data_IF_807446898960
#
_entry.id   IF_807446898960
#
_cell.length_a   1.000
_cell.length_b   1.000
_cell.length_c   1.000
_cell.angle_alpha   90.00
_cell.angle_beta   90.00
_cell.angle_gamma   90.00
#
_symmetry.space_group_name_H-M   'P 1'
#
loop_
_entity.id
_entity.type
_entity.pdbx_description
1 polymer ?
#
# COMPACT_ATOMS: atom_id res chain seq x y z
N UNK A 1 -5.16 4.88 -4.62
CA UNK A 1 -3.38 4.50 -4.00
C UNK A 1 -2.93 5.85 -3.95
N UNK A 2 -2.51 6.36 -2.99
CA UNK A 2 -1.75 7.65 -3.09
C UNK A 2 -0.14 6.95 -3.59
N UNK A 3 0.07 7.99 -4.78
CA UNK A 3 1.39 7.50 -4.98
C UNK A 3 2.47 7.72 -3.99
N UNK A 4 2.17 8.74 -3.04
CA UNK A 4 2.74 9.03 -2.15
C UNK A 4 3.38 8.03 -1.23
N UNK A 5 2.54 7.24 -0.42
CA UNK A 5 2.87 6.36 0.50
C UNK A 5 3.55 4.94 -0.06
N UNK A 6 2.89 4.65 -1.63
CA UNK A 6 3.75 3.91 -2.32
C UNK A 6 5.19 4.09 -2.60
N UNK A 7 5.40 5.64 -2.91
CA UNK A 7 7.11 5.65 -2.83
C UNK A 7 7.82 4.97 -1.46
N UNK A 8 7.14 5.92 -0.16
CA UNK A 8 7.57 5.04 1.07
C UNK A 8 7.86 3.79 1.34
N UNK A 9 7.02 2.98 0.41
CA UNK A 9 7.52 1.73 0.75
C UNK A 9 8.38 0.80 0.04
N UNK A 10 8.81 1.85 -1.02
CA UNK A 10 9.96 1.48 -2.03
C UNK A 10 11.38 1.06 -1.20
N UNK A 11 12.04 0.29 -1.87
CA UNK A 11 13.23 -0.56 -1.06
C UNK A 11 14.68 0.72 -1.87
N UNK A 12 15.73 0.19 -1.31
CA UNK A 12 16.91 1.09 -2.23
C UNK A 12 16.95 1.13 -3.54
N UNK A 13 17.01 -0.40 -3.61
CA UNK A 13 17.27 -1.07 -4.80
C UNK A 13 15.90 -0.54 -5.86
N UNK A 14 14.66 -0.73 -5.63
CA UNK A 14 13.36 -0.40 -6.22
C UNK A 14 13.49 1.56 -6.80
N UNK A 15 13.72 2.12 -5.53
CA UNK A 15 14.14 3.84 -5.46
C UNK A 15 15.38 3.87 -6.93
N UNK A 16 16.66 3.42 -6.84
CA UNK A 16 17.70 3.59 -7.54
C UNK A 16 16.90 2.92 -9.30
N UNK A 17 16.12 1.71 -9.16
CA UNK A 17 15.72 1.53 -10.63
C UNK A 17 14.17 2.39 -11.67
N UNK A 18 14.06 2.85 -10.29
CA UNK A 18 12.51 3.77 -11.27
C UNK A 18 13.16 5.56 -11.32
N UNK A 19 14.79 5.79 -10.62
CA UNK A 19 15.13 6.72 -10.57
C UNK A 19 16.28 6.26 -12.24
N UNK A 20 16.89 5.50 -12.27
CA UNK A 20 16.99 5.29 -13.18
C UNK A 20 16.48 5.76 -14.56
N UNK A 21 15.33 4.97 -14.58
CA UNK A 21 14.55 5.08 -15.90
C UNK A 21 14.41 6.67 -15.90
N UNK A 22 13.90 7.47 -15.31
CA UNK A 22 13.77 8.43 -15.23
C UNK A 22 14.95 10.08 -15.78
N UNK A 23 16.14 8.54 -15.88
CA UNK A 23 17.69 9.66 -15.95
C UNK A 23 18.13 10.29 -14.85
N UNK A 24 17.60 9.51 -13.58
CA UNK A 24 18.50 10.04 -12.60
C UNK A 24 18.98 8.93 -12.00
N UNK A 25 20.85 8.95 -11.91
CA UNK A 25 21.45 8.55 -11.28
C UNK A 25 22.59 8.15 -10.35
N UNK A 26 22.47 9.83 -9.58
CA UNK A 26 23.54 9.96 -8.87
C UNK A 26 23.39 10.43 -7.79
N UNK A 27 22.31 10.01 -7.19
CA UNK A 27 21.59 9.89 -5.48
C UNK A 27 21.99 8.95 -5.18
N UNK A 28 22.52 9.18 -3.88
CA UNK A 28 22.89 8.10 -2.83
C UNK A 28 21.87 7.71 -1.30
N UNK A 29 21.43 9.12 -0.86
CA UNK A 29 20.46 9.19 -0.22
C UNK A 29 18.76 8.60 -0.37
N UNK A 30 18.69 7.78 0.32
CA UNK A 30 17.19 7.28 0.32
C UNK A 30 16.26 8.04 0.06
N UNK A 31 15.82 9.34 1.02
CA UNK A 31 15.04 10.18 1.61
C UNK A 31 15.19 11.46 0.69
N UNK A 32 16.10 11.42 -0.28
CA UNK A 32 16.26 12.24 -1.16
C UNK A 32 15.68 11.72 -2.47
N UNK A 33 16.07 10.67 -2.76
CA UNK A 33 15.74 9.54 -3.82
C UNK A 33 13.74 9.81 -3.77
N UNK A 34 13.38 9.38 -2.51
CA UNK A 34 11.99 9.33 -2.21
C UNK A 34 11.18 10.74 -2.65
N UNK A 35 12.09 11.94 -2.35
CA UNK A 35 11.70 13.72 -2.75
C UNK A 35 12.12 13.38 -3.95
N UNK A 36 12.84 13.22 -4.77
CA UNK A 36 12.68 13.51 -5.69
C UNK A 36 11.77 12.77 -6.98
N UNK A 37 11.75 11.51 -6.54
CA UNK A 37 10.81 10.32 -7.41
C UNK A 37 9.34 10.80 -7.15
N UNK A 38 9.06 11.62 -5.82
CA UNK A 38 7.74 12.28 -6.16
C UNK A 38 7.49 13.39 -7.03
N UNK A 39 8.50 14.36 -6.88
CA UNK A 39 8.77 15.84 -7.72
C UNK A 39 8.55 15.21 -9.08
N UNK A 40 9.00 14.03 -9.79
CA UNK A 40 9.26 13.50 -11.02
C UNK A 40 8.14 12.95 -11.42
N UNK A 41 7.45 11.91 -10.61
CA UNK A 41 6.12 11.66 -11.05
C UNK A 41 4.59 12.68 -10.71
N UNK A 42 5.30 13.86 -9.97
CA UNK A 42 3.98 15.02 -10.36
C UNK A 42 4.35 15.70 -11.76
N UNK A 43 5.26 15.75 -11.94
CA UNK A 43 5.80 16.57 -13.51
C UNK A 43 5.28 15.42 -14.32
N UNK A 44 5.27 14.23 -14.37
CA UNK A 44 4.39 13.25 -15.44
C UNK A 44 3.55 13.12 -15.49
N UNK A 45 2.83 14.15 -14.45
CA UNK A 45 0.76 14.16 -14.83
C UNK A 45 0.89 15.13 -15.87
N UNK A 46 2.09 15.99 -15.94
CA UNK A 46 2.16 17.20 -16.88
C UNK A 46 1.73 16.40 -18.57
N UNK A 47 0.57 16.92 -19.47
CA UNK A 47 1.16 16.39 -20.83
C UNK A 47 2.43 16.31 -21.62
N UNK A 48 3.53 17.77 -20.87
CA UNK A 48 4.12 18.04 -21.59
C UNK A 48 5.83 16.65 -21.37
N UNK A 49 5.31 16.43 -20.54
CA UNK A 49 6.64 15.03 -19.85
C UNK A 49 6.69 13.70 -20.76
N UNK A 50 8.05 13.73 -21.16
CA UNK A 50 8.62 13.09 -22.40
C UNK A 50 9.36 12.23 -22.05
N UNK A 51 8.96 11.35 -21.22
CA UNK A 51 9.88 9.88 -20.89
C UNK A 51 11.07 9.71 -21.35
N UNK A 52 12.09 9.36 -20.88
CA UNK A 52 13.93 9.18 -21.40
C UNK A 52 13.05 7.70 -21.51
N UNK A 53 14.33 7.16 -22.74
CA UNK A 53 14.36 5.88 -23.34
C UNK A 53 14.54 4.83 -22.15
N UNK A 54 13.71 3.66 -22.08
CA UNK A 54 14.06 2.70 -21.30
C UNK A 54 16.02 2.57 -20.94
N UNK A 55 16.56 2.11 -19.71
CA UNK A 55 18.01 2.29 -19.96
C UNK A 55 18.25 0.23 -20.01
N UNK A 56 17.32 -0.14 -19.57
CA UNK A 56 17.60 -2.01 -19.42
C UNK A 56 17.15 -2.58 -20.37
N UNK A 57 17.88 -3.56 -20.56
CA UNK A 57 17.41 -4.66 -21.69
C UNK A 57 16.47 -5.57 -21.02
N UNK A 58 15.38 -6.45 -22.17
CA UNK A 58 14.41 -7.16 -20.85
C UNK A 58 15.28 -8.38 -20.91
N UNK A 59 16.42 -8.71 -21.18
CA UNK A 59 17.03 -10.04 -20.73
C UNK A 59 17.02 -9.16 -18.93
N UNK A 60 17.57 -8.03 -18.63
CA UNK A 60 17.89 -7.75 -17.33
C UNK A 60 16.77 -7.06 -16.83
N UNK A 61 15.82 -6.83 -16.90
CA UNK A 61 14.61 -6.82 -16.38
C UNK A 61 13.82 -8.02 -15.85
N UNK A 62 14.05 -8.93 -17.21
CA UNK A 62 13.54 -10.30 -16.92
C UNK A 62 14.15 -11.32 -15.49
N UNK A 63 15.68 -10.79 -15.63
CA UNK A 63 16.44 -11.13 -14.64
C UNK A 63 16.33 -10.85 -13.14
N UNK A 64 15.75 -9.65 -12.97
CA UNK A 64 15.19 -9.29 -11.61
C UNK A 64 14.22 -9.37 -11.25
N UNK A 65 13.24 -9.59 -12.70
CA UNK A 65 11.96 -9.37 -11.89
C UNK A 65 11.58 -10.76 -11.68
N UNK A 66 12.40 -12.24 -12.10
CA UNK A 66 12.34 -13.33 -11.40
C UNK A 66 12.58 -13.07 -9.86
N UNK A 67 13.88 -12.72 -9.66
CA UNK A 67 14.53 -12.23 -8.01
C UNK A 67 13.79 -11.72 -7.25
N UNK A 68 12.69 -11.14 -7.99
CA UNK A 68 11.44 -10.18 -6.98
C UNK A 68 10.18 -10.84 -6.82
N UNK A 69 10.39 -11.53 -7.91
CA UNK A 69 8.80 -12.54 -7.77
C UNK A 69 9.50 -13.61 -6.58
N UNK A 70 10.63 -14.58 -6.62
CA UNK A 70 11.17 -15.22 -5.84
C UNK A 70 10.85 -14.43 -4.40
N UNK A 71 11.43 -13.07 -4.12
CA UNK A 71 11.48 -12.77 -2.79
C UNK A 71 9.56 -12.40 -2.30
N UNK A 72 8.61 -12.13 -3.34
CA UNK A 72 7.20 -11.35 -3.09
C UNK A 72 6.68 -13.09 -3.03
N UNK A 73 6.87 -14.21 -3.59
CA UNK A 73 6.58 -15.59 -3.27
C UNK A 73 6.36 -15.86 -1.62
N UNK A 74 7.77 -15.87 -1.46
CA UNK A 74 8.06 -15.74 0.65
C UNK A 74 7.51 -15.37 1.43
N UNK A 75 7.23 -13.93 0.96
CA UNK A 75 6.71 -13.02 1.70
C UNK A 75 4.80 -13.23 1.55
N UNK A 76 4.14 -13.59 0.48
CA UNK A 76 3.24 -13.83 0.68
C UNK A 76 2.76 -15.89 1.12
N UNK A 77 3.77 -16.22 1.40
CA UNK A 77 3.69 -17.79 1.98
C UNK A 77 3.89 -17.35 3.26
N UNK A 78 4.64 -16.46 4.08
CA UNK A 78 4.54 -16.49 5.25
C UNK A 78 3.77 -15.47 5.89
N UNK A 79 2.74 -14.64 5.00
CA UNK A 79 1.67 -13.84 5.57
C UNK A 79 0.95 -14.43 5.93
N UNK A 80 1.18 -13.82 7.46
CA UNK A 80 -0.56 -13.69 8.72
C UNK A 80 -1.32 -12.70 8.73
N UNK A 81 -0.93 -11.65 8.44
CA UNK A 81 -1.03 -10.50 9.06
C UNK A 81 -3.08 -10.17 8.11
N UNK A 82 -3.36 -9.46 8.50
CA UNK A 82 -4.84 -9.02 8.19
C UNK A 82 -4.80 -7.26 7.14
N UNK A 83 -6.06 -7.56 6.29
CA UNK A 83 -5.76 -6.84 4.75
C UNK A 83 -5.34 -5.07 4.99
N UNK A 84 -5.37 -4.49 6.35
CA UNK A 84 -5.14 -3.61 6.86
C UNK A 84 -3.78 -3.02 7.80
N UNK A 85 -3.33 -4.45 7.35
CA UNK A 85 -2.06 -4.25 8.19
C UNK A 85 -0.96 -3.89 7.05
N UNK A 86 0.24 -2.84 7.91
CA UNK A 86 1.74 -2.57 7.12
C UNK A 86 2.20 -3.46 6.72
N UNK A 87 2.06 -4.82 6.80
CA UNK A 87 2.28 -6.06 6.22
C UNK A 87 2.21 -6.41 4.99
N UNK A 88 0.72 -6.42 4.97
CA UNK A 88 -0.22 -6.20 3.66
C UNK A 88 0.28 -5.61 2.53
N UNK A 89 -0.07 -4.11 3.46
CA UNK A 89 0.27 -2.98 2.47
C UNK A 89 1.84 -3.13 1.68
N UNK A 90 2.73 -3.55 2.43
CA UNK A 90 4.36 -3.73 2.20
C UNK A 90 3.76 -5.00 0.90
N UNK A 91 3.58 -5.88 0.99
CA UNK A 91 3.36 -7.02 -0.27
C UNK A 91 2.70 -6.39 -1.20
N UNK A 92 1.35 -5.91 -1.08
CA UNK A 92 0.96 -5.26 -1.93
C UNK A 92 1.91 -3.96 -2.95
N UNK A 93 2.27 -3.40 -1.46
CA UNK A 93 2.98 -2.70 -3.11
C UNK A 93 4.31 -3.08 -3.94
N UNK A 94 5.10 -3.95 -3.40
CA UNK A 94 6.12 -5.07 -4.17
C UNK A 94 5.23 -5.62 -5.19
N UNK A 95 4.22 -6.19 -5.41
CA UNK A 95 3.13 -6.55 -6.36
C UNK A 95 2.74 -6.08 -7.38
N UNK A 96 2.51 -4.22 -6.91
CA UNK A 96 2.22 -3.81 -7.82
C UNK A 96 3.70 -2.86 -8.38
N UNK A 97 4.38 -3.07 -7.81
CA UNK A 97 5.69 -2.12 -8.61
C UNK A 97 5.98 -3.61 -9.35
N UNK A 98 6.52 -4.46 -9.03
CA UNK A 98 6.63 -5.58 -9.76
C UNK A 98 5.92 -5.81 -11.30
N UNK A 99 4.87 -6.03 -10.86
CA UNK A 99 3.62 -5.49 -12.15
C UNK A 99 3.94 -3.99 -13.50
N UNK A 100 4.12 -3.12 -12.64
CA UNK A 100 4.13 -1.74 -13.14
C UNK A 100 6.02 -2.24 -14.30
N UNK A 101 6.52 -2.91 -13.43
CA UNK A 101 8.26 -3.33 -13.77
C UNK A 101 7.86 -4.30 -15.08
N UNK A 102 6.99 -4.58 -14.73
CA UNK A 102 6.82 -6.09 -15.92
C UNK A 102 6.13 -5.49 -17.29
N UNK A 103 5.45 -4.47 -16.72
CA UNK A 103 4.81 -3.45 -17.99
C UNK A 103 5.25 -2.74 -18.94
N UNK A 104 6.54 -2.77 -18.53
CA UNK A 104 7.93 -1.77 -19.38
C UNK A 104 9.14 -2.57 -19.87
N UNK A 105 8.70 -3.76 -19.51
CA UNK A 105 9.64 -4.68 -20.47
C UNK A 105 9.21 -4.81 -21.82
N UNK A 106 10.21 -4.49 -22.71
CA UNK A 106 9.74 -4.30 -24.26
C UNK A 106 10.47 -5.88 -24.68
N UNK A 107 9.86 -6.97 -24.70
CA UNK A 107 10.01 -8.53 -25.45
C UNK A 107 10.66 -8.47 -27.17
N UNK A 108 11.69 -8.50 -27.16
CA UNK A 108 12.67 -8.15 -28.36
C UNK A 108 12.50 -10.11 -29.09
N UNK A 109 11.79 -10.68 -28.40
CA UNK A 109 12.19 -12.56 -29.02
C UNK A 109 10.83 -12.97 -28.65
N UNK A 110 10.42 -14.22 -29.17
CA UNK A 110 8.99 -14.90 -28.75
C UNK A 110 9.49 -15.74 -27.33
N UNK A 111 10.60 -15.93 -26.85
CA UNK A 111 11.15 -16.24 -25.13
C UNK A 111 10.83 -14.99 -24.38
N UNK A 112 10.86 -14.35 -24.99
CA UNK A 112 10.55 -12.78 -23.72
C UNK A 112 9.15 -12.62 -24.04
N UNK A 113 8.45 -12.77 -24.62
CA UNK A 113 7.26 -12.82 -24.72
C UNK A 113 6.06 -14.18 -23.35
N UNK A 114 6.96 -15.21 -24.09
CA UNK A 114 6.35 -16.42 -23.17
C UNK A 114 6.58 -16.61 -21.80
N UNK A 115 8.03 -15.91 -21.51
CA UNK A 115 8.79 -15.51 -20.01
C UNK A 115 7.60 -14.36 -19.31
N UNK A 116 7.66 -13.37 -20.14
CA UNK A 116 6.71 -12.14 -19.26
C UNK A 116 5.32 -12.72 -19.25
N UNK A 117 4.38 -13.79 -20.07
CA UNK A 117 3.45 -14.13 -19.66
C UNK A 117 3.41 -14.71 -18.86
N UNK A 118 4.33 -16.35 -18.79
CA UNK A 118 4.62 -16.65 -17.20
C UNK A 118 4.47 -16.09 -16.03
N UNK A 119 5.40 -14.61 -15.86
CA UNK A 119 5.39 -13.84 -14.47
C UNK A 119 4.45 -13.10 -14.38
N UNK A 120 3.57 -12.54 -15.37
CA UNK A 120 2.36 -12.07 -15.52
C UNK A 120 1.34 -13.00 -14.64
N UNK A 121 0.92 -13.97 -15.10
CA UNK A 121 0.73 -15.49 -14.57
C UNK A 121 0.56 -15.36 -12.88
N UNK A 122 1.78 -15.84 -12.71
CA UNK A 122 2.14 -15.58 -11.45
C UNK A 122 2.39 -14.77 -10.27
N UNK A 123 2.59 -13.58 -11.24
CA UNK A 123 1.91 -12.46 -10.25
C UNK A 123 0.40 -11.91 -9.66
N UNK A 124 -0.49 -12.74 -10.91
CA UNK A 124 -2.09 -12.63 -10.30
C UNK A 124 -1.97 -13.45 -9.37
N UNK A 125 -1.58 -14.92 -9.46
CA UNK A 125 -2.07 -15.51 -8.71
C UNK A 125 -1.74 -15.59 -7.41
N UNK A 126 0.00 -15.01 -7.00
CA UNK A 126 0.37 -14.51 -5.89
C UNK A 126 -0.72 -13.20 -4.93
N UNK A 127 -1.48 -12.07 -6.42
CA UNK A 127 -2.05 -11.76 -5.79
C UNK A 127 -3.41 -11.91 -5.23
N UNK A 128 -3.96 -13.07 -6.11
CA UNK A 128 -5.11 -13.51 -5.50
C UNK A 128 -4.88 -14.32 -4.06
N UNK A 129 -3.98 -14.91 -3.50
CA UNK A 129 -3.49 -15.59 -2.82
C UNK A 129 -3.21 -14.98 -1.63
N UNK A 130 -2.67 -13.54 -1.63
CA UNK A 130 -2.32 -12.58 -0.39
C UNK A 130 -3.84 -12.01 -0.48
N UNK A 131 -4.97 -11.72 -1.25
CA UNK A 131 -5.70 -11.61 -0.62
C UNK A 131 -6.67 -12.52 -0.18
N UNK A 132 -7.05 -13.71 -0.83
CA UNK A 132 -7.77 -14.67 -0.22
C UNK A 132 -7.19 -15.33 1.17
N UNK A 133 -5.62 -15.13 1.53
CA UNK A 133 -5.05 -15.52 3.46
C UNK A 133 -5.25 -14.25 4.30
N UNK A 134 -5.44 -12.54 3.73
CA UNK A 134 -5.78 -11.56 4.22
C UNK A 134 -7.56 -11.54 4.57
N UNK A 135 -8.50 -12.22 3.80
CA UNK A 135 -9.67 -12.21 3.78
C UNK A 135 -9.87 -13.43 5.14
N UNK A 136 -9.46 -14.72 4.98
CA UNK A 136 -9.29 -15.52 5.96
C UNK A 136 -9.25 -15.32 7.39
N UNK A 137 -8.38 -14.99 7.46
CA UNK A 137 -8.08 -13.93 8.76
C UNK A 137 -8.93 -13.62 9.47
N UNK A 138 -9.78 -12.45 8.80
CA UNK A 138 -10.92 -11.55 9.44
C UNK A 138 -11.51 -12.34 9.54
N UNK A 139 -12.53 -13.50 8.95
CA UNK A 139 -13.68 -14.23 9.18
C UNK A 139 -12.82 -15.66 10.07
N UNK A 140 -11.96 -15.85 10.09
CA UNK A 140 -11.59 -16.57 11.79
C UNK A 140 -11.34 -16.04 12.59
N UNK A 141 -11.09 -14.55 12.91
CA UNK A 141 -11.22 -13.40 14.08
C UNK A 141 -12.36 -13.30 14.39
N UNK A 142 -13.81 -13.04 13.67
CA UNK A 142 -14.85 -12.59 13.94
C UNK A 142 -15.54 -13.62 14.53
N UNK A 143 -15.56 -15.14 13.95
CA UNK A 143 -15.87 -16.14 14.69
C UNK A 143 -16.01 -16.80 15.96
N UNK A 144 -14.12 -16.15 16.04
CA UNK A 144 -14.06 -16.64 17.83
C UNK A 144 -14.66 -14.78 18.94
N UNK A 145 -15.12 -14.36 17.97
CA UNK A 145 -15.65 -13.10 19.36
C UNK A 145 -17.26 -13.51 19.50
N UNK A 146 -18.09 -14.16 18.36
CA UNK A 146 -19.27 -14.67 18.58
C UNK A 146 -19.53 -15.84 19.41
N UNK A 147 -18.97 -16.19 20.26
CA UNK A 147 -18.68 -17.12 21.23
C UNK A 147 -18.59 -16.99 22.64
N UNK A 148 -18.96 -15.71 22.91
CA UNK A 148 -18.52 -15.05 24.14
C UNK A 148 -19.83 -13.85 24.74
N UNK A 149 -21.21 -14.62 24.25
CA UNK A 149 -22.04 -13.68 24.64
C UNK A 149 -23.10 -14.35 25.00
N UNK A 150 -23.14 -15.57 25.91
CA UNK A 150 -23.94 -16.18 26.68
C UNK A 150 -23.66 -16.78 28.00
N UNK A 151 -23.93 -15.89 28.81
CA UNK A 151 -24.14 -15.75 30.49
C UNK A 151 -24.44 -14.97 31.46
N UNK A 152 -26.17 -14.89 31.89
CA UNK A 152 -26.64 -13.82 32.72
C UNK A 152 -27.04 -12.95 32.66
N UNK A 153 -28.27 -12.50 33.04
CA UNK A 153 -29.46 -13.00 33.91
C UNK A 153 -30.47 -12.28 34.27
N UNK A 154 -31.67 -12.88 33.78
CA UNK A 154 -32.93 -13.03 34.76
C UNK A 154 -33.16 -11.61 35.54
N UNK A 155 -34.14 -10.81 35.05
CA UNK A 155 -35.45 -10.19 35.60
C UNK A 155 -34.87 -9.61 37.28
N UNK A 156 -35.00 -8.46 37.13
CA UNK A 156 -36.08 -7.04 37.94
C UNK A 156 -36.87 -5.81 37.24
N UNK A 157 -38.23 -5.88 37.84
CA UNK A 157 -39.07 -4.67 37.53
C UNK A 157 -38.86 -3.87 38.18
N UNK A 158 -39.08 -2.26 38.19
CA UNK A 158 -39.73 -1.35 39.22
C UNK A 158 -39.15 -0.04 38.67
N UNK A 159 -40.28 0.72 37.96
CA UNK A 159 -41.37 1.82 38.62
C UNK A 159 -40.64 3.11 38.52
N UNK A 160 -41.14 4.42 38.06
CA UNK A 160 -41.62 5.40 38.28
C UNK A 160 -40.72 6.73 38.85
N UNK A 161 -41.11 7.67 38.44
CA UNK A 161 -41.20 9.30 38.64
C UNK A 161 -39.86 10.22 38.71
N UNK A 162 -39.83 11.28 38.67
CA UNK A 162 -40.65 12.11 38.08
C UNK A 162 -40.32 13.43 38.11
N UNK A 163 -39.56 15.03 37.44
CA UNK A 163 -39.14 15.87 37.55
C UNK A 163 -37.99 16.38 38.19
N UNK A 164 -37.21 17.32 37.47
CA UNK A 164 -37.40 18.84 38.21
C UNK A 164 -36.05 19.28 37.21
N UNK A 165 -36.38 20.83 36.97
CA UNK A 165 -35.77 21.73 36.69
C UNK A 165 -34.48 22.08 36.97
N UNK A 166 -33.44 22.51 36.21
CA UNK A 166 -32.33 23.12 36.37
C UNK A 166 -31.53 24.05 35.11
N UNK A 167 -32.73 25.12 34.90
CA UNK A 167 -31.89 26.02 33.94
C UNK A 167 -31.22 27.10 34.71
N UNK A 168 -29.97 27.35 34.23
CA UNK A 168 -29.33 28.50 34.89
C UNK A 168 -28.16 29.18 33.54
N UNK A 169 -28.37 30.06 32.72
CA UNK A 169 -27.69 31.01 32.09
C UNK A 169 -26.81 31.53 32.93
N UNK A 170 -25.42 31.92 32.54
CA UNK A 170 -25.13 33.77 32.77
C UNK A 170 -23.60 33.66 32.10
N UNK A 171 -23.05 34.48 31.11
CA UNK A 171 -22.86 35.67 31.67
C UNK A 171 -21.18 35.94 31.58
N UNK A 172 -20.26 35.45 30.47
CA UNK A 172 -19.95 36.83 29.93
C UNK A 172 -18.87 36.96 30.37
N UNK A 173 -17.73 37.67 30.01
CA UNK A 173 -16.67 38.48 29.85
C UNK A 173 -15.41 37.96 29.23
N UNK A 174 -14.37 38.86 28.57
CA UNK A 174 -14.24 40.03 28.09
C UNK A 174 -13.08 40.29 27.15
N UNK A 175 -13.20 41.11 26.03
CA UNK A 175 -11.89 42.16 25.71
C UNK A 175 -10.64 41.51 25.55
N UNK A 176 -9.80 42.06 24.59
CA UNK A 176 -10.12 42.81 22.60
C UNK A 176 -8.56 42.92 23.07
N UNK A 177 -8.07 43.09 21.44
CA UNK A 177 -6.74 44.00 20.95
C UNK A 177 -5.90 43.00 21.09
N UNK A 178 -4.75 43.17 20.15
CA UNK A 178 -4.06 44.52 19.42
C UNK A 178 -3.17 44.03 18.20
N UNK A 179 -3.13 44.45 17.18
CA UNK A 179 -2.44 44.65 16.37
C UNK A 179 -0.88 45.21 16.53
N UNK A 180 -0.02 45.11 16.30
CA UNK A 180 1.06 45.46 15.78
C UNK A 180 1.67 45.20 14.88
#
# INVERSE_FOLDING_TARGET
>A
MDSREEINRLSKGELLYELKILGVTTLTNVDEMRKTLRHLRKIEGNASFVRPKHPYTCDKDLADLNAKLAEIKELVDSFSGLPKSPEYSKVSTKLVHTQRRLGRCVPTTDEHRQQISKLLVELASLSVTLRSKAKHLVRSSTLNASVLDVTMGADAEGSESSDESGRTRKVQNRRMSRQA
#
